data_IF_974463113520
#
_entry.id   IF_974463113520
#
_cell.length_a   1.000
_cell.length_b   1.000
_cell.length_c   1.000
_cell.angle_alpha   90.00
_cell.angle_beta   90.00
_cell.angle_gamma   90.00
#
_symmetry.space_group_name_H-M   'P 1'
#
loop_
_entity.id
_entity.type
_entity.pdbx_description
1 polymer ?
#
# COMPACT_ATOMS: atom_id res chain seq x y z
N UNK A 1 -9.74 -12.12 -20.13
CA UNK A 1 -10.47 -11.31 -19.98
C UNK A 1 -9.87 -11.46 -18.24
N UNK A 2 -9.22 -9.91 -17.53
CA UNK A 2 -8.95 -9.96 -16.48
C UNK A 2 -9.78 -9.95 -15.15
N UNK A 3 -9.45 -11.00 -14.42
CA UNK A 3 -10.30 -10.85 -12.96
C UNK A 3 -11.29 -9.84 -12.51
N UNK A 4 -12.24 -9.73 -12.62
CA UNK A 4 -12.66 -8.29 -11.54
C UNK A 4 -12.21 -8.20 -10.48
N UNK A 5 -11.64 -7.97 -9.86
CA UNK A 5 -10.77 -8.30 -8.38
C UNK A 5 -11.99 -7.37 -7.51
N UNK A 6 -12.96 -8.01 -6.71
CA UNK A 6 -13.39 -7.38 -5.68
C UNK A 6 -13.10 -5.97 -4.74
N UNK A 7 -13.83 -5.60 -4.00
CA UNK A 7 -13.32 -4.76 -3.33
C UNK A 7 -12.74 -5.06 -2.04
N UNK A 8 -13.05 -6.14 -1.42
CA UNK A 8 -12.38 -7.07 -0.17
C UNK A 8 -10.77 -7.39 -0.99
N UNK A 9 -10.82 -8.26 -2.35
CA UNK A 9 -9.53 -8.77 -2.53
C UNK A 9 -8.36 -7.74 -2.75
N UNK A 10 -8.78 -6.05 -3.15
CA UNK A 10 -8.01 -4.98 -3.03
C UNK A 10 -7.60 -4.46 -1.65
N UNK A 11 -8.23 -4.39 -0.61
CA UNK A 11 -7.80 -4.65 0.91
C UNK A 11 -6.51 -5.34 0.74
N UNK A 12 -7.35 -6.99 0.64
CA UNK A 12 -5.93 -7.79 0.84
C UNK A 12 -4.65 -7.51 0.27
N UNK A 13 -4.57 -7.18 -1.01
CA UNK A 13 -3.83 -6.87 -1.60
C UNK A 13 -2.62 -5.54 -1.23
N UNK A 14 -3.68 -4.76 -0.93
CA UNK A 14 -3.15 -3.17 -0.23
C UNK A 14 -1.93 -3.82 0.96
N UNK A 15 -2.85 -4.72 2.12
CA UNK A 15 -2.29 -4.68 3.16
C UNK A 15 -1.03 -5.90 2.45
N UNK A 16 -0.85 -6.92 2.09
CA UNK A 16 0.22 -7.22 1.48
C UNK A 16 1.64 -6.92 0.66
N UNK A 17 0.99 -5.74 0.50
CA UNK A 17 2.36 -5.28 -0.36
C UNK A 17 3.02 -4.35 0.98
N UNK A 18 2.05 -3.61 1.66
CA UNK A 18 2.62 -2.95 2.70
C UNK A 18 3.75 -4.10 3.83
N UNK A 19 3.41 -5.29 3.85
CA UNK A 19 3.79 -6.23 4.44
C UNK A 19 4.84 -6.53 3.88
N UNK A 20 4.77 -7.01 2.89
CA UNK A 20 5.92 -6.58 1.94
C UNK A 20 7.21 -5.93 1.79
N UNK A 21 6.96 -4.35 1.83
CA UNK A 21 7.41 -3.50 1.88
C UNK A 21 7.90 -3.53 3.34
N UNK A 22 7.63 -3.81 4.73
CA UNK A 22 8.00 -4.15 5.96
C UNK A 22 8.89 -4.91 6.00
N UNK A 23 8.84 -6.48 5.23
CA UNK A 23 9.85 -7.46 5.11
C UNK A 23 11.22 -7.08 4.19
N UNK A 24 11.22 -6.19 3.30
CA UNK A 24 12.37 -5.39 2.78
C UNK A 24 12.99 -5.38 3.63
N UNK A 25 14.28 -5.58 3.84
CA UNK A 25 15.76 -5.47 4.67
C UNK A 25 15.83 -4.16 4.28
N UNK A 26 15.99 -3.46 5.52
CA UNK A 26 16.40 -2.25 5.16
C UNK A 26 18.04 -2.44 5.27
N UNK A 27 18.63 -1.35 4.00
CA UNK A 27 20.11 -1.38 3.97
C UNK A 27 20.92 -0.61 4.78
N UNK A 28 21.84 -1.59 5.67
CA UNK A 28 22.55 -0.69 6.51
C UNK A 28 23.33 0.48 6.15
N UNK A 29 23.61 0.42 4.94
CA UNK A 29 24.68 1.63 4.38
C UNK A 29 23.33 2.71 4.65
N UNK A 30 22.30 2.74 4.74
CA UNK A 30 21.86 4.00 4.82
C UNK A 30 20.57 4.10 3.23
N UNK A 31 19.19 4.58 3.78
CA UNK A 31 17.70 4.22 2.15
C UNK A 31 18.53 5.55 1.10
N UNK A 32 19.60 6.73 1.35
CA UNK A 32 19.58 7.40 0.26
C UNK A 32 21.15 6.63 -0.57
N UNK A 33 21.44 5.56 -0.18
CA UNK A 33 22.37 5.00 -0.37
C UNK A 33 22.15 4.00 -1.62
N UNK A 34 21.03 3.01 -1.37
CA UNK A 34 20.35 2.15 -2.00
C UNK A 34 19.15 3.25 -2.57
N UNK A 35 19.28 3.24 -3.84
CA UNK A 35 18.03 3.96 -4.59
C UNK A 35 17.17 2.95 -5.02
N UNK A 36 17.91 1.68 -5.18
CA UNK A 36 16.84 0.36 -5.65
C UNK A 36 15.87 0.26 -4.36
N UNK A 37 16.01 0.20 -3.40
CA UNK A 37 15.78 0.16 -2.12
C UNK A 37 14.37 1.14 -2.28
N UNK A 38 14.88 2.16 -2.25
CA UNK A 38 13.91 3.43 -1.88
C UNK A 38 13.30 3.72 -3.11
N UNK A 39 12.99 2.96 -4.40
CA UNK A 39 12.75 3.31 -5.69
C UNK A 39 11.73 1.94 -5.51
N UNK A 40 11.74 0.83 -4.95
CA UNK A 40 10.90 -0.63 -4.88
C UNK A 40 10.17 -0.28 -3.66
N UNK A 41 10.12 0.65 -2.24
CA UNK A 41 9.25 0.87 -1.44
C UNK A 41 8.49 1.58 -1.66
N UNK A 42 8.73 3.15 -2.49
CA UNK A 42 7.54 4.11 -3.35
C UNK A 42 7.04 2.90 -4.15
N UNK A 43 7.39 2.51 -5.28
CA UNK A 43 6.39 1.71 -6.17
C UNK A 43 5.48 0.50 -5.51
N UNK A 44 5.84 0.05 -4.44
CA UNK A 44 5.31 -0.76 -3.48
C UNK A 44 3.88 0.08 -2.67
N UNK A 45 4.16 1.01 -2.63
CA UNK A 45 3.20 2.42 -1.68
C UNK A 45 2.11 2.80 -2.84
N UNK A 46 2.74 3.32 -3.85
CA UNK A 46 1.70 3.60 -4.92
C UNK A 46 1.02 2.60 -5.06
N UNK A 47 1.38 1.54 -5.30
CA UNK A 47 0.60 0.43 -6.29
C UNK A 47 -0.58 0.04 -5.08
N UNK A 48 -0.07 0.04 -3.88
CA UNK A 48 -1.08 -0.06 -3.06
C UNK A 48 -1.92 0.78 -2.45
N UNK A 49 -1.51 2.54 -2.90
CA UNK A 49 -2.66 3.19 -2.89
C UNK A 49 -3.87 3.29 -4.23
N UNK A 50 -2.92 3.02 -4.79
CA UNK A 50 -3.57 2.65 -6.28
C UNK A 50 -5.19 1.74 -6.43
N UNK A 51 -4.53 1.06 -5.59
CA UNK A 51 -5.62 -0.25 -4.74
C UNK A 51 -7.09 0.53 -4.34
N UNK A 52 -6.17 1.01 -3.29
CA UNK A 52 -7.65 1.80 -1.83
C UNK A 52 -8.15 3.04 -2.81
N UNK A 53 -7.59 3.82 -3.32
CA UNK A 53 -8.21 5.50 -3.75
C UNK A 53 -9.43 5.31 -4.47
N UNK A 54 -9.42 3.48 -5.31
CA UNK A 54 -11.13 4.12 -5.82
C UNK A 54 -12.25 3.50 -4.65
N UNK A 55 -12.08 2.62 -3.54
CA UNK A 55 -12.81 2.16 -3.17
C UNK A 55 -14.05 2.84 -2.68
N UNK A 56 -13.80 4.44 -1.59
CA UNK A 56 -14.38 5.30 -1.25
C UNK A 56 -15.63 5.73 -2.10
N UNK A 57 -15.27 5.85 -3.57
CA UNK A 57 -15.67 6.21 -4.63
C UNK A 57 -16.71 4.93 -5.50
N UNK A 58 -16.69 3.84 -4.96
CA UNK A 58 -17.60 2.80 -5.69
C UNK A 58 -18.95 2.64 -4.82
N UNK A 59 -19.94 2.82 -5.72
CA UNK A 59 -21.17 2.71 -5.38
C UNK A 59 -21.42 1.26 -4.83
N UNK A 60 -22.30 0.68 -4.06
CA UNK A 60 -22.62 -0.68 -3.03
C UNK A 60 -21.46 -1.24 -2.14
N UNK A 61 -20.12 -0.68 -1.95
CA UNK A 61 -19.18 -0.63 -0.68
C UNK A 61 -19.85 -0.46 0.58
N UNK A 62 -20.01 -1.59 1.61
CA UNK A 62 -20.83 -1.29 2.72
C UNK A 62 -19.21 0.17 3.61
N UNK A 63 -20.37 0.88 4.18
CA UNK A 63 -19.21 1.74 5.05
C UNK A 63 -18.96 1.73 5.54
N UNK A 64 -18.05 0.55 6.48
CA UNK A 64 -17.15 0.16 7.10
C UNK A 64 -16.26 -0.40 6.20
N UNK A 65 -16.17 -0.55 4.61
CA UNK A 65 -15.29 -1.03 3.92
C UNK A 65 -14.50 0.12 3.51
N UNK A 66 -15.16 1.34 3.06
CA UNK A 66 -14.71 2.78 3.03
C UNK A 66 -13.93 3.30 4.05
N UNK A 67 -14.04 2.98 5.31
CA UNK A 67 -13.62 3.70 6.26
C UNK A 67 -12.01 2.77 6.47
N UNK A 68 -11.95 1.26 6.39
CA UNK A 68 -10.74 0.77 6.17
C UNK A 68 -10.03 0.97 5.20
N UNK A 69 -10.72 0.98 3.60
CA UNK A 69 -9.76 1.69 3.00
C UNK A 69 -8.90 3.02 3.30
N UNK A 70 -9.51 4.09 4.15
CA UNK A 70 -9.01 4.95 4.18
C UNK A 70 -8.16 5.14 5.45
N UNK A 71 -8.91 4.17 6.74
CA UNK A 71 -7.85 3.89 7.08
C UNK A 71 -5.93 3.23 7.05
N UNK A 72 -6.36 2.35 5.87
CA UNK A 72 -5.17 1.54 5.37
C UNK A 72 -4.40 2.80 4.68
N UNK A 73 -5.08 3.85 3.79
CA UNK A 73 -4.24 5.02 3.37
C UNK A 73 -3.39 5.73 3.97
N UNK A 74 -4.00 5.83 5.52
CA UNK A 74 -2.89 6.74 6.23
C UNK A 74 -2.00 5.54 6.65
N UNK A 75 -2.04 4.36 6.85
CA UNK A 75 -1.16 3.21 7.49
C UNK A 75 0.51 2.95 6.18
N UNK A 76 -0.44 3.54 4.92
CA UNK A 76 0.88 3.07 3.99
C UNK A 76 1.41 4.61 3.93
N UNK A 77 0.96 6.06 4.08
CA UNK A 77 1.43 6.94 4.45
C UNK A 77 2.62 6.64 5.76
N UNK A 78 2.36 6.03 6.40
CA UNK A 78 3.16 6.01 7.74
C UNK A 78 4.10 5.43 7.53
N UNK A 79 4.27 3.87 7.10
CA UNK A 79 5.22 3.14 6.40
C UNK A 79 5.74 3.43 5.37
N UNK A 80 5.23 4.39 4.70
CA UNK A 80 6.84 4.95 3.72
C UNK A 80 7.31 6.14 4.71
N UNK A 81 6.98 7.11 5.68
CA UNK A 81 7.71 7.97 6.44
C UNK A 81 8.56 6.47 7.09
N UNK A 82 8.04 5.64 8.01
CA UNK A 82 8.75 4.75 8.85
C UNK A 82 10.11 4.33 8.17
N UNK A 83 10.06 4.05 6.70
CA UNK A 83 10.64 2.91 5.90
C UNK A 83 11.93 3.71 5.08
N UNK A 84 11.28 5.37 4.92
CA UNK A 84 12.74 6.24 3.98
C UNK A 84 13.20 6.89 4.56
N UNK A 85 12.95 7.87 5.87
CA UNK A 85 12.92 8.60 7.08
C UNK A 85 13.81 7.89 8.38
#
# INVERSE_FOLDING_TARGET
MSRLITSAERIEKAQQLIEKARVMERPAEGPWKDFTYTAQIKDLMRQARDLLKFIPYTSGVPAETKEQAKELQKEIDKAEMELLH
#
